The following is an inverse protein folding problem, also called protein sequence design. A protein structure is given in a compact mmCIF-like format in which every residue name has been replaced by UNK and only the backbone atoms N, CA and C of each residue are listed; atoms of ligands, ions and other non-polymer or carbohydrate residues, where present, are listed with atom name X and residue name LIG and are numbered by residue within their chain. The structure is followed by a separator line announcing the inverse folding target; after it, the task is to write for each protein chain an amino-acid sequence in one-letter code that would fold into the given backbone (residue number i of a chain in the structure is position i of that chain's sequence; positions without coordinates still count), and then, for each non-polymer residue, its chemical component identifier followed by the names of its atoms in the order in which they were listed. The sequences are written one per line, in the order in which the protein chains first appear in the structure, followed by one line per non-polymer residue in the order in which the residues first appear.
data_IF_486636460495
#
_entry.id   IF_486636460495
#
_cell.length_a   1.000
_cell.length_b   1.000
_cell.length_c   1.000
_cell.angle_alpha   90.00
_cell.angle_beta   90.00
_cell.angle_gamma   90.00
#
_symmetry.space_group_name_H-M   'P 1'
#
loop_
_entity.id
_entity.type
_entity.pdbx_description
1 polymer ?
#
# COMPACT_ATOMS: atom_id res chain seq x y z
N UNK A 1 46.99 -21.73 40.35
CA UNK A 1 45.16 -22.89 39.49
C UNK A 1 44.44 -21.39 40.01
N UNK A 2 44.03 -20.78 39.04
CA UNK A 2 42.92 -19.81 39.12
C UNK A 2 42.71 -18.77 37.93
N UNK A 3 43.33 -18.87 36.72
CA UNK A 3 43.16 -17.67 35.53
C UNK A 3 42.56 -18.20 34.78
N UNK A 4 41.79 -19.89 34.80
CA UNK A 4 41.02 -20.22 33.89
C UNK A 4 39.87 -20.20 33.55
N UNK A 5 39.27 -20.14 34.99
CA UNK A 5 37.83 -20.02 34.96
C UNK A 5 37.20 -18.72 34.80
N UNK A 6 37.73 -17.54 35.24
CA UNK A 6 37.51 -16.12 34.62
C UNK A 6 37.52 -15.64 33.20
N UNK A 7 38.25 -16.49 31.97
CA UNK A 7 38.35 -16.15 31.04
C UNK A 7 36.90 -17.01 30.14
N UNK A 8 36.59 -18.01 30.95
CA UNK A 8 35.12 -18.77 30.42
C UNK A 8 33.91 -17.78 31.06
N UNK A 9 33.92 -17.23 32.06
CA UNK A 9 32.70 -16.52 32.65
C UNK A 9 32.48 -15.38 31.53
N UNK A 10 33.76 -14.47 31.00
CA UNK A 10 33.52 -13.59 30.22
C UNK A 10 32.83 -13.92 28.60
N UNK A 11 33.41 -15.50 28.30
CA UNK A 11 32.56 -15.64 27.03
C UNK A 11 31.32 -16.07 26.98
N UNK A 12 30.58 -16.57 28.30
CA UNK A 12 29.40 -16.50 28.36
C UNK A 12 28.69 -15.65 28.38
N UNK A 13 29.05 -14.62 29.21
CA UNK A 13 28.77 -13.43 29.32
C UNK A 13 28.37 -12.71 27.91
N UNK A 14 29.26 -12.44 27.01
CA UNK A 14 29.58 -12.53 25.80
C UNK A 14 28.57 -12.70 24.68
N UNK A 15 28.30 -14.04 24.89
CA UNK A 15 27.45 -14.88 23.92
C UNK A 15 26.04 -15.13 25.01
N UNK A 16 26.14 -14.45 25.93
CA UNK A 16 24.50 -14.27 26.63
C UNK A 16 24.30 -12.71 25.90
N UNK A 17 24.87 -12.02 25.98
CA UNK A 17 24.42 -10.61 25.25
C UNK A 17 24.65 -10.46 23.96
N UNK A 18 25.28 -11.65 23.06
CA UNK A 18 24.84 -11.92 21.70
C UNK A 18 23.75 -12.11 21.03
N UNK A 19 22.86 -13.39 22.30
CA UNK A 19 22.02 -14.10 22.03
C UNK A 19 20.44 -12.62 22.77
N UNK A 20 21.06 -11.84 23.58
CA UNK A 20 19.88 -10.48 23.64
C UNK A 20 19.50 -9.96 22.89
N UNK A 21 21.05 -9.55 21.98
CA UNK A 21 21.37 -8.72 20.95
C UNK A 21 19.92 -9.30 19.93
N UNK A 22 20.33 -10.72 19.58
CA UNK A 22 19.92 -11.24 18.33
C UNK A 22 18.64 -11.68 18.72
N UNK A 23 17.94 -11.50 19.82
CA UNK A 23 16.76 -11.61 20.06
C UNK A 23 16.22 -9.86 19.76
N UNK A 24 16.72 -8.70 20.43
CA UNK A 24 16.09 -7.91 19.94
C UNK A 24 16.08 -7.67 18.69
N UNK A 25 17.37 -8.54 17.83
CA UNK A 25 17.04 -7.55 16.16
C UNK A 25 15.74 -8.29 15.54
N UNK A 26 15.62 -9.97 16.21
CA UNK A 26 14.63 -10.42 15.76
C UNK A 26 12.77 -9.88 16.09
N UNK A 27 12.64 -9.09 17.02
CA UNK A 27 11.73 -8.40 17.84
C UNK A 27 12.00 -7.26 16.93
N UNK A 28 12.67 -6.43 16.92
CA UNK A 28 12.82 -5.14 15.82
C UNK A 28 12.14 -5.30 14.34
N UNK A 29 12.71 -6.39 14.08
CA UNK A 29 12.49 -6.82 12.46
C UNK A 29 11.02 -7.34 12.42
N UNK A 30 10.09 -7.94 13.20
CA UNK A 30 8.79 -7.89 13.28
C UNK A 30 8.35 -7.02 13.24
N UNK A 31 8.54 -6.06 14.33
CA UNK A 31 7.62 -4.47 14.19
C UNK A 31 8.07 -3.89 12.89
N UNK A 32 8.83 -3.76 12.24
CA UNK A 32 8.68 -3.51 10.91
C UNK A 32 8.50 -3.97 9.86
N UNK A 33 8.23 -5.08 10.08
CA UNK A 33 7.48 -5.56 8.77
C UNK A 33 5.81 -5.61 9.13
N UNK A 34 4.85 -5.42 10.48
CA UNK A 34 3.90 -4.95 10.78
C UNK A 34 3.62 -3.50 10.38
N UNK A 35 4.60 -2.11 10.77
CA UNK A 35 4.35 -1.27 10.29
C UNK A 35 4.51 -0.90 8.58
N UNK A 36 5.10 -1.66 7.87
CA UNK A 36 5.30 -2.21 6.87
C UNK A 36 3.78 -2.57 6.18
N UNK A 37 3.13 -3.47 6.94
CA UNK A 37 1.82 -3.78 6.68
C UNK A 37 0.73 -3.09 6.26
N UNK A 38 0.95 -2.31 7.75
CA UNK A 38 -0.06 -0.94 8.03
C UNK A 38 0.15 -0.07 7.44
N UNK A 39 1.53 0.38 6.61
CA UNK A 39 1.99 1.41 4.97
C UNK A 39 1.31 0.99 4.07
N UNK A 40 0.85 -0.16 3.40
CA UNK A 40 0.76 -0.55 2.87
C UNK A 40 -0.73 -0.54 2.38
N UNK A 41 -1.66 -0.08 3.69
CA UNK A 41 -2.88 0.18 3.24
C UNK A 41 -2.70 1.61 3.54
N UNK A 42 -2.11 2.11 3.35
CA UNK A 42 -1.69 4.05 2.71
C UNK A 42 -1.66 3.99 1.51
N UNK A 43 -0.71 2.96 1.07
CA UNK A 43 -0.07 2.81 -0.28
C UNK A 43 -0.78 2.72 -1.46
N UNK A 44 -1.86 3.84 -1.63
CA UNK A 44 -2.60 3.84 -2.96
C UNK A 44 -1.74 3.31 -4.00
N UNK A 45 -2.85 2.09 -4.57
CA UNK A 45 -2.12 1.62 -5.72
C UNK A 45 -1.27 2.70 -6.62
N UNK A 46 -0.29 2.75 -7.10
CA UNK A 46 0.17 3.63 -7.91
C UNK A 46 -0.46 3.96 -9.41
N UNK A 47 -1.31 2.12 -9.75
CA UNK A 47 -1.86 2.54 -10.83
C UNK A 47 -3.49 2.19 -10.16
N UNK A 48 -4.53 2.93 -11.38
CA UNK A 48 -5.96 2.03 -10.96
C UNK A 48 -5.85 0.64 -11.40
N UNK A 49 -6.68 0.48 -11.02
CA UNK A 49 -7.01 -0.89 -11.27
C UNK A 49 -8.13 -1.08 -12.50
N UNK A 50 -7.22 -2.19 -13.65
CA UNK A 50 -8.53 -2.33 -14.71
C UNK A 50 -9.74 -2.64 -14.60
N UNK A 51 -10.32 -1.98 -15.61
CA UNK A 51 -10.51 -0.83 -16.52
C UNK A 51 -10.63 0.81 -16.19
N UNK A 52 -9.59 1.05 -15.09
CA UNK A 52 -10.19 2.59 -14.88
C UNK A 52 -8.86 3.12 -15.43
N UNK A 53 -8.85 4.40 -15.86
CA UNK A 53 -7.68 5.13 -16.39
C UNK A 53 -7.53 6.45 -15.24
N UNK A 54 -6.19 6.35 -14.66
CA UNK A 54 -5.55 7.44 -13.92
C UNK A 54 -5.34 8.97 -14.70
N UNK A 55 -6.74 9.66 -14.01
CA UNK A 55 -6.25 11.38 -14.30
C UNK A 55 -6.30 11.77 -12.63
N UNK A 56 -4.39 11.82 -12.80
CA UNK A 56 -4.23 12.79 -11.66
C UNK A 56 -4.06 12.00 -10.69
N UNK A 57 -4.87 12.35 -9.07
CA UNK A 57 -4.71 11.64 -7.99
C UNK A 57 -6.67 10.40 -8.04
N UNK A 58 -7.11 10.48 -9.32
CA UNK A 58 -8.07 10.04 -9.09
C UNK A 58 -8.74 8.71 -10.54
N UNK A 59 -9.28 7.98 -10.22
CA UNK A 59 -9.34 6.93 -10.91
C UNK A 59 -10.85 6.85 -12.26
N UNK A 60 -11.15 6.80 -13.23
CA UNK A 60 -12.23 7.18 -14.14
C UNK A 60 -12.29 5.83 -14.95
N UNK A 61 -14.01 5.26 -14.97
CA UNK A 61 -13.85 5.16 -16.48
C UNK A 61 -14.75 5.26 -17.11
N UNK A 62 -14.50 5.32 -18.70
CA UNK A 62 -15.29 5.83 -19.35
C UNK A 62 -16.08 5.15 -20.57
N UNK A 63 -17.41 4.87 -20.49
CA UNK A 63 -18.48 3.72 -20.59
C UNK A 63 -18.49 4.35 -22.25
N UNK A 64 -18.35 3.62 -23.08
CA UNK A 64 -19.05 3.60 -24.72
C UNK A 64 -20.18 3.04 -24.70
N UNK A 65 -20.96 3.45 -23.74
CA UNK A 65 -22.22 3.18 -24.12
C UNK A 65 -23.08 4.18 -23.90
N UNK A 66 -24.18 4.40 -24.84
CA UNK A 66 -24.95 5.38 -24.71
C UNK A 66 -26.35 4.79 -23.75
N UNK A 67 -26.29 5.26 -22.50
CA UNK A 67 -26.94 5.59 -22.02
C UNK A 67 -28.14 6.68 -21.14
N UNK A 68 -29.53 6.08 -20.87
CA UNK A 68 -30.27 7.60 -19.74
C UNK A 68 -28.88 7.38 -18.93
N UNK A 69 -29.69 8.53 -17.81
CA UNK A 69 -28.24 8.96 -16.95
C UNK A 69 -28.61 8.01 -15.49
N UNK A 70 -29.72 6.98 -15.13
CA UNK A 70 -30.67 6.67 -14.30
C UNK A 70 -29.64 5.11 -14.88
N UNK A 71 -29.26 4.67 -16.32
CA UNK A 71 -28.77 3.18 -16.60
C UNK A 71 -27.48 3.42 -16.42
N UNK A 72 -26.77 4.51 -16.70
CA UNK A 72 -25.55 4.68 -16.56
C UNK A 72 -24.94 4.62 -15.06
N UNK A 73 -25.52 5.30 -14.12
CA UNK A 73 -25.71 5.63 -12.51
C UNK A 73 -25.85 3.57 -12.53
N UNK A 74 -26.80 2.92 -12.82
CA UNK A 74 -26.84 1.58 -12.50
C UNK A 74 -25.55 0.67 -12.73
N UNK A 75 -24.81 0.83 -13.82
CA UNK A 75 -23.81 0.27 -14.75
C UNK A 75 -22.63 0.52 -14.14
N UNK A 76 -22.18 1.59 -13.61
CA UNK A 76 -21.45 2.29 -12.86
C UNK A 76 -21.55 1.63 -11.09
N UNK A 77 -22.75 1.49 -10.72
CA UNK A 77 -22.80 0.97 -9.29
C UNK A 77 -22.70 -0.87 -9.61
N UNK A 78 -23.14 -1.20 -10.69
CA UNK A 78 -22.49 -2.30 -10.92
C UNK A 78 -21.03 -3.01 -10.84
N UNK A 79 -20.54 -2.17 -11.11
CA UNK A 79 -18.62 -2.27 -10.98
C UNK A 79 -17.86 -1.56 -10.25
N UNK A 80 -19.07 -1.58 -8.59
CA UNK A 80 -18.97 -1.10 -7.57
C UNK A 80 -18.60 -0.08 -7.08
N UNK A 81 -18.60 1.08 -8.09
CA UNK A 81 -18.16 2.27 -8.37
C UNK A 81 -19.88 3.49 -8.43
N UNK A 82 -19.60 4.72 -8.06
CA UNK A 82 -21.08 5.30 -8.99
C UNK A 82 -20.70 6.77 -10.03
N UNK A 83 -21.28 7.26 -10.56
CA UNK A 83 -20.93 8.28 -11.36
C UNK A 83 -19.75 9.57 -11.13
N UNK A 84 -18.93 9.65 -12.00
CA UNK A 84 -18.00 10.41 -11.69
C UNK A 84 -18.43 12.00 -10.95
N UNK A 85 -17.66 11.94 -10.22
CA UNK A 85 -18.06 13.54 -9.85
C UNK A 85 -16.10 14.09 -9.07
N UNK A 86 -15.38 14.20 -10.04
CA UNK A 86 -14.24 14.63 -10.53
C UNK A 86 -14.05 15.98 -9.42
N UNK A 87 -12.29 16.14 -8.75
CA UNK A 87 -12.09 17.18 -8.15
C UNK A 87 -11.51 17.52 -9.26
N UNK A 88 -10.75 17.38 -9.96
CA UNK A 88 -10.07 17.85 -11.22
C UNK A 88 -10.90 18.02 -12.64
N UNK A 89 -12.23 18.84 -12.83
CA UNK A 89 -13.42 18.68 -13.97
C UNK A 89 -12.47 18.56 -15.22
N UNK A 90 -11.39 20.04 -15.12
CA UNK A 90 -10.73 20.45 -16.28
C UNK A 90 -9.64 19.07 -16.92
N UNK A 91 -8.82 18.67 -16.19
CA UNK A 91 -8.05 16.98 -16.63
C UNK A 91 -8.86 16.68 -17.02
N UNK A 92 -9.92 16.29 -16.64
CA UNK A 92 -11.14 15.38 -17.26
C UNK A 92 -11.63 15.57 -18.34
N UNK A 93 -12.15 16.71 -18.49
CA UNK A 93 -13.11 17.14 -19.39
C UNK A 93 -12.05 17.28 -20.74
N UNK A 94 -10.18 17.68 -20.54
CA UNK A 94 -9.45 17.30 -21.61
C UNK A 94 -9.18 15.57 -22.17
N UNK A 95 -9.35 14.74 -21.08
CA UNK A 95 -8.84 13.19 -21.26
C UNK A 95 -10.67 12.81 -22.51
N UNK A 96 -11.54 13.10 -21.83
CA UNK A 96 -12.96 12.82 -22.56
C UNK A 96 -13.33 13.32 -24.00
N UNK A 97 -12.56 14.76 -23.66
CA UNK A 97 -12.51 14.95 -25.57
C UNK A 97 -11.42 14.17 -26.20
N UNK A 98 -10.93 14.10 -26.42
CA UNK A 98 -9.82 13.35 -26.88
C UNK A 98 -10.10 12.07 -27.04
N UNK A 99 -11.07 10.98 -26.17
CA UNK A 99 -11.38 9.91 -26.31
C UNK A 99 -12.94 9.68 -27.35
N UNK A 100 -12.95 11.05 -27.72
CA UNK A 100 -14.60 10.97 -28.38
C UNK A 100 -14.34 11.01 -29.77
#
# INVERSE_FOLDING_TARGET
ADDNSVSTAKQEELLSTMIVNQLLLSQQTEVLKELLKASTQQTQCLTCPQPYTKILDECFFLSHHKLTWAKARQHCQGMSGDLATPKHILALKSFVQEKK
#
